data_IF_377610701609
#
_entry.id   IF_377610701609
#
_cell.length_a   1.000
_cell.length_b   1.000
_cell.length_c   1.000
_cell.angle_alpha   90.00
_cell.angle_beta   90.00
_cell.angle_gamma   90.00
#
_symmetry.space_group_name_H-M   'P 1'
#
loop_
_entity.id
_entity.type
_entity.pdbx_description
1 polymer ?
#
# COMPACT_ATOMS: atom_id res chain seq x y z
N UNK A 1 -15.72 1.91 -7.85
CA UNK A 1 -17.24 1.15 -7.27
C UNK A 1 -17.41 -0.34 -7.16
N UNK A 2 -16.00 -1.04 -7.86
CA UNK A 2 -16.71 -2.66 -6.99
C UNK A 2 -15.85 -2.71 -5.88
N UNK A 3 -14.43 -2.63 -5.52
CA UNK A 3 -14.03 -2.61 -4.29
C UNK A 3 -15.19 -2.04 -2.87
N UNK A 4 -15.60 -0.63 -2.96
CA UNK A 4 -16.21 -0.06 -2.32
C UNK A 4 -17.57 -0.95 -2.16
N UNK A 5 -18.56 -1.29 -3.17
CA UNK A 5 -19.46 -2.34 -2.76
C UNK A 5 -19.02 -3.46 -1.99
N UNK A 6 -18.21 -4.22 -2.51
CA UNK A 6 -17.79 -5.21 -2.04
C UNK A 6 -17.10 -5.64 0.00
N UNK A 7 -16.54 -3.78 -0.08
CA UNK A 7 -16.46 -4.01 1.63
C UNK A 7 -17.29 -3.91 2.09
N UNK A 8 -18.01 -2.66 1.96
CA UNK A 8 -19.83 -2.51 2.14
C UNK A 8 -20.33 -3.41 2.50
N UNK A 9 -20.53 -4.37 1.70
CA UNK A 9 -21.58 -6.16 2.09
C UNK A 9 -20.25 -6.79 2.44
N UNK A 10 -19.53 -6.38 3.02
CA UNK A 10 -18.93 -7.68 3.41
C UNK A 10 -18.94 -6.98 5.51
N UNK A 11 -18.80 -5.85 5.27
CA UNK A 11 -19.03 -5.01 6.43
C UNK A 11 -19.83 -4.07 6.92
N UNK A 12 -21.28 -4.28 7.01
CA UNK A 12 -22.71 -3.77 6.28
C UNK A 12 -22.57 -2.44 7.94
N UNK A 13 -21.73 -2.49 8.59
CA UNK A 13 -22.05 -1.90 9.91
C UNK A 13 -20.85 -1.54 10.56
N UNK A 14 -20.55 -0.84 11.68
CA UNK A 14 -19.31 -0.47 12.60
C UNK A 14 -18.81 -1.48 12.90
N UNK A 15 -20.08 -2.13 14.10
CA UNK A 15 -19.68 -3.72 14.43
C UNK A 15 -18.89 -4.88 13.34
N UNK A 16 -19.92 -4.80 12.54
CA UNK A 16 -19.09 -5.71 11.56
C UNK A 16 -17.89 -5.65 11.60
N UNK A 17 -17.28 -4.48 11.08
CA UNK A 17 -16.09 -4.48 10.89
C UNK A 17 -15.21 -4.32 11.80
N UNK A 18 -15.47 -3.64 13.30
CA UNK A 18 -14.97 -3.76 14.43
C UNK A 18 -14.40 -5.60 14.74
N UNK A 19 -15.62 -6.27 15.20
CA UNK A 19 -15.46 -7.49 15.18
C UNK A 19 -14.44 -8.84 13.96
N UNK A 20 -14.38 -8.39 13.34
CA UNK A 20 -13.86 -9.00 11.90
C UNK A 20 -12.75 -9.48 12.13
N UNK A 21 -11.93 -10.41 11.97
CA UNK A 21 -11.08 -11.62 11.90
C UNK A 21 -10.04 -10.40 10.75
N UNK A 22 -9.22 -9.77 11.24
CA UNK A 22 -7.99 -9.14 10.54
C UNK A 22 -7.62 -9.54 8.89
N UNK A 23 -7.50 -10.82 9.04
CA UNK A 23 -7.56 -11.62 7.67
C UNK A 23 -8.76 -11.20 6.89
N UNK A 24 -9.99 -11.23 6.98
CA UNK A 24 -10.82 -10.86 6.53
C UNK A 24 -10.89 -9.39 6.08
N UNK A 25 -10.36 -8.54 6.93
CA UNK A 25 -10.20 -7.07 6.19
C UNK A 25 -9.39 -6.63 5.15
N UNK A 26 -7.93 -7.70 5.51
CA UNK A 26 -7.08 -7.63 4.69
C UNK A 26 -7.05 -7.87 3.37
N UNK A 27 -8.41 -9.16 3.23
CA UNK A 27 -8.61 -9.88 2.15
C UNK A 27 -9.18 -9.03 1.52
N UNK A 28 -10.37 -8.09 1.97
CA UNK A 28 -11.71 -7.70 1.26
C UNK A 28 -11.11 -6.30 1.04
N UNK A 29 -9.66 -5.90 1.31
CA UNK A 29 -9.18 -4.47 0.83
C UNK A 29 -7.98 -4.91 -0.07
N UNK A 30 -7.57 -6.08 -0.28
CA UNK A 30 -6.87 -6.43 -1.28
C UNK A 30 -6.93 -5.86 -2.62
N UNK A 31 -5.64 -5.18 -2.75
CA UNK A 31 -5.45 -4.81 -4.26
C UNK A 31 -5.62 -3.45 -4.62
N UNK A 32 -6.49 -2.82 -3.15
CA UNK A 32 -5.66 -1.09 -3.39
C UNK A 32 -4.73 -0.49 -2.65
N UNK A 33 -4.03 -1.28 -1.68
CA UNK A 33 -2.89 -0.73 -1.30
C UNK A 33 -3.15 -0.49 0.07
N UNK A 34 -1.60 0.50 0.31
CA UNK A 34 -1.43 1.56 1.50
C UNK A 34 -3.08 0.52 2.51
N UNK A 35 -2.31 -0.48 3.05
CA UNK A 35 -2.85 -1.21 4.01
C UNK A 35 -3.27 -1.04 5.17
N UNK A 36 -2.27 0.03 5.74
CA UNK A 36 -2.45 0.83 7.13
C UNK A 36 -3.92 1.00 7.14
N UNK A 37 -4.30 2.00 6.07
CA UNK A 37 -5.75 2.73 6.16
C UNK A 37 -6.99 1.67 6.35
N UNK A 38 -7.20 0.42 6.12
CA UNK A 38 -8.13 -0.33 6.63
C UNK A 38 -7.64 -0.85 7.68
N UNK A 39 -6.48 -1.18 8.72
CA UNK A 39 -6.42 -1.90 9.93
C UNK A 39 -6.61 -0.42 10.84
N UNK A 40 -6.47 0.79 10.29
CA UNK A 40 -6.23 1.93 11.55
C UNK A 40 -8.22 2.19 10.95
N UNK A 41 -8.72 1.74 9.83
CA UNK A 41 -10.43 2.06 9.49
C UNK A 41 -11.51 1.00 10.65
N UNK A 42 -10.33 -0.32 10.92
CA UNK A 42 -10.78 -0.91 11.42
C UNK A 42 -10.62 -1.22 13.28
N UNK A 43 -9.34 -0.20 13.93
CA UNK A 43 -9.04 0.25 15.17
C UNK A 43 -9.57 1.32 15.31
N UNK A 44 -10.52 2.38 14.25
CA UNK A 44 -11.47 3.44 14.88
C UNK A 44 -12.94 2.88 14.53
N UNK A 45 -13.34 1.88 13.80
CA UNK A 45 -14.53 1.16 14.59
C UNK A 45 -14.50 0.58 15.67
N UNK A 46 -13.60 -0.43 16.25
CA UNK A 46 -13.40 -0.65 17.83
C UNK A 46 -13.85 0.36 18.80
N UNK A 47 -12.65 1.96 18.29
CA UNK A 47 -12.90 2.53 19.36
C UNK A 47 -14.21 3.34 19.34
N UNK A 48 -15.13 3.41 18.13
CA UNK A 48 -16.14 4.23 17.88
C UNK A 48 -16.96 2.75 19.19
N UNK A 49 -17.09 1.71 18.93
CA UNK A 49 -17.40 0.64 19.82
C UNK A 49 -17.86 1.12 21.19
N UNK A 50 -15.86 1.23 21.37
CA UNK A 50 -16.03 1.28 22.77
C UNK A 50 -16.20 2.50 23.65
N UNK A 51 -15.60 3.75 22.84
CA UNK A 51 -16.07 5.16 23.32
C UNK A 51 -17.14 5.80 23.26
N UNK A 52 -17.92 5.39 21.95
CA UNK A 52 -19.28 5.61 21.21
C UNK A 52 -20.44 4.98 20.72
N UNK A 53 -20.45 3.77 21.52
CA UNK A 53 -21.54 3.07 21.66
C UNK A 53 -21.65 2.74 20.29
N UNK A 54 -21.24 2.23 19.19
CA UNK A 54 -21.22 2.29 17.76
C UNK A 54 -21.61 3.13 17.24
N UNK A 55 -21.74 4.49 17.30
CA UNK A 55 -22.47 5.58 16.30
C UNK A 55 -20.76 6.60 16.28
N UNK A 56 -20.59 6.92 15.03
CA UNK A 56 -20.19 7.82 14.67
C UNK A 56 -20.21 9.21 15.13
N UNK A 57 -18.95 9.54 16.09
CA UNK A 57 -18.71 10.37 16.19
C UNK A 57 -19.11 11.97 15.32
N UNK A 58 -20.02 12.85 15.85
CA UNK A 58 -19.89 14.01 15.08
C UNK A 58 -19.42 15.70 15.48
N UNK A 59 -18.62 15.64 16.49
CA UNK A 59 -17.98 16.73 16.32
C UNK A 59 -16.51 16.50 15.58
N UNK A 60 -15.80 17.91 15.10
CA UNK A 60 -14.10 17.45 14.75
C UNK A 60 -13.57 16.90 15.36
N UNK A 61 -13.47 16.99 16.73
CA UNK A 61 -12.23 17.04 17.75
C UNK A 61 -12.74 15.19 18.52
N UNK A 62 -14.18 14.87 18.02
CA UNK A 62 -14.20 13.45 18.67
C UNK A 62 -13.72 12.41 17.18
N UNK A 63 -13.68 12.94 15.69
CA UNK A 63 -13.50 12.44 14.93
C UNK A 63 -12.44 12.44 14.40
N UNK A 64 -11.03 14.04 15.04
CA UNK A 64 -10.30 13.67 14.78
C UNK A 64 -8.90 12.65 15.63
N UNK A 65 -9.89 11.84 17.05
CA UNK A 65 -9.27 11.17 18.05
C UNK A 65 -8.94 9.77 17.31
N UNK A 66 -10.00 9.25 16.77
CA UNK A 66 -10.21 7.98 15.85
C UNK A 66 -8.55 7.29 15.06
N UNK A 67 -8.70 6.37 15.15
CA UNK A 67 -7.27 5.75 15.06
C UNK A 67 -7.40 5.82 13.23
N UNK A 68 -5.70 6.67 12.77
CA UNK A 68 -5.95 6.96 11.71
C UNK A 68 -6.62 7.95 10.65
N UNK A 69 -7.40 8.67 11.48
CA UNK A 69 -7.43 9.88 11.15
C UNK A 69 -7.37 11.31 11.70
N UNK A 70 -6.13 11.79 10.25
CA UNK A 70 -5.73 12.94 10.38
C UNK A 70 -6.37 14.02 10.12
N UNK A 71 -6.03 15.73 10.25
CA UNK A 71 -6.78 17.01 10.12
C UNK A 71 -7.75 17.00 8.84
N UNK A 72 -6.93 16.24 7.51
CA UNK A 72 -7.29 16.25 6.41
C UNK A 72 -8.99 15.39 6.22
N UNK A 73 -8.82 14.24 6.83
CA UNK A 73 -10.05 12.98 6.76
C UNK A 73 -10.57 13.95 8.04
N UNK A 74 -10.25 14.17 9.12
CA UNK A 74 -11.37 14.91 10.16
C UNK A 74 -12.05 16.12 9.27
N UNK A 75 -11.49 16.95 8.78
CA UNK A 75 -12.21 18.27 8.15
C UNK A 75 -13.16 17.29 7.08
N UNK A 76 -12.76 16.25 6.18
CA UNK A 76 -13.83 16.14 5.28
C UNK A 76 -14.52 14.97 5.76
N UNK A 77 -14.61 14.23 6.48
CA UNK A 77 -15.69 13.82 7.28
C UNK A 77 -16.47 14.86 8.08
N UNK A 78 -15.98 15.59 8.70
CA UNK A 78 -16.93 16.61 9.25
C UNK A 78 -17.66 17.58 8.62
N UNK A 79 -17.39 17.87 7.47
CA UNK A 79 -17.68 19.15 6.22
C UNK A 79 -18.46 18.26 5.51
N UNK A 80 -18.03 16.62 5.26
CA UNK A 80 -19.27 16.44 3.98
C UNK A 80 -20.41 15.49 4.83
N UNK A 81 -19.89 14.64 5.91
CA UNK A 81 -20.92 13.87 6.38
C UNK A 81 -21.79 14.41 7.69
N UNK A 82 -21.48 15.47 7.90
CA UNK A 82 -21.84 16.30 9.63
C UNK A 82 -22.18 18.33 9.01
N UNK A 83 -22.11 18.38 7.98
CA UNK A 83 -22.23 20.11 7.48
C UNK A 83 -21.53 20.80 8.14
N UNK A 84 -19.90 20.62 9.04
CA UNK A 84 -19.80 21.43 9.72
C UNK A 84 -18.20 22.47 8.89
N UNK A 85 -18.09 23.79 9.25
CA UNK A 85 -17.37 24.10 8.25
C UNK A 85 -15.38 24.09 8.68
N UNK A 86 -15.40 23.05 8.26
CA UNK A 86 -14.21 22.04 8.85
C UNK A 86 -13.58 22.07 7.32
N UNK A 87 -12.09 23.03 7.27
CA UNK A 87 -11.24 22.47 5.77
C UNK A 87 -10.51 21.12 6.07
N UNK A 88 -10.67 20.40 4.42
CA UNK A 88 -9.96 19.60 4.48
C UNK A 88 -8.88 19.71 3.50
N UNK A 89 -8.04 19.66 3.75
CA UNK A 89 -6.99 20.61 3.12
C UNK A 89 -5.63 18.99 2.70
N UNK A 90 -5.99 18.87 0.89
CA UNK A 90 -5.04 17.51 1.14
C UNK A 90 -4.16 17.89 0.06
N UNK A 91 -3.13 17.61 -1.23
CA UNK A 91 -2.45 17.96 -2.00
C UNK A 91 -3.13 18.39 -2.92
N UNK A 92 -3.75 18.37 -3.27
CA UNK A 92 -4.85 19.44 -4.54
C UNK A 92 -5.71 20.40 -4.05
N UNK A 93 -5.89 20.76 -2.96
CA UNK A 93 -6.68 21.94 -2.22
C UNK A 93 -5.03 22.87 -2.13
N UNK A 94 -3.87 22.44 -1.67
CA UNK A 94 -2.83 22.72 -1.58
C UNK A 94 -2.30 23.48 -2.79
N UNK A 95 -2.22 22.98 -3.52
CA UNK A 95 -1.99 22.87 -5.17
C UNK A 95 -2.70 24.45 -5.78
N UNK A 96 -4.17 24.13 -5.51
CA UNK A 96 -5.02 25.29 -6.06
C UNK A 96 -4.99 26.43 -5.44
N UNK A 97 -4.64 26.66 -3.90
CA UNK A 97 -4.60 27.43 -3.49
C UNK A 97 -3.16 28.16 -3.27
N UNK A 98 -2.02 27.25 -3.69
CA UNK A 98 -1.05 28.15 -4.36
C UNK A 98 -0.48 28.63 -5.34
N UNK A 99 -1.73 28.22 -6.78
CA UNK A 99 -1.49 28.98 -7.69
C UNK A 99 -2.75 30.43 -7.77
N UNK A 100 -3.58 30.11 -7.03
CA UNK A 100 -4.41 31.43 -6.79
C UNK A 100 -3.89 32.77 -5.89
N UNK A 101 -2.99 32.25 -4.98
CA UNK A 101 -2.31 33.08 -4.45
C UNK A 101 -1.18 33.29 -3.93
N UNK A 102 -0.88 32.43 -5.14
CA UNK A 102 1.25 32.60 -5.72
C UNK A 102 1.91 32.06 -4.25
N UNK A 103 1.15 31.20 -3.53
CA UNK A 103 2.01 30.75 -1.81
C UNK A 103 3.33 30.15 -2.22
N UNK A 104 4.62 30.44 -1.49
CA UNK A 104 5.46 30.57 -1.96
C UNK A 104 6.19 29.28 -0.99
N UNK A 105 5.33 28.94 -0.30
CA UNK A 105 5.81 27.58 0.47
C UNK A 105 5.84 26.39 -0.12
N UNK A 106 6.90 25.58 0.37
CA UNK A 106 6.69 23.66 0.24
C UNK A 106 5.46 22.75 0.38
N UNK A 107 4.51 22.66 -0.55
CA UNK A 107 3.58 21.77 -0.01
C UNK A 107 3.88 20.63 -0.21
N UNK A 108 5.53 20.02 -0.05
CA UNK A 108 5.91 18.66 0.27
C UNK A 108 6.27 18.67 1.40
N UNK A 109 6.53 19.75 2.78
CA UNK A 109 6.95 20.18 3.98
C UNK A 109 5.31 20.07 4.63
N UNK A 110 5.45 18.74 5.64
CA UNK A 110 4.02 18.49 6.57
C UNK A 110 3.56 19.59 7.11
N UNK A 111 4.59 20.56 7.79
CA UNK A 111 4.80 21.71 8.86
C UNK A 111 4.03 22.88 7.84
N UNK A 112 3.76 22.98 6.61
CA UNK A 112 3.66 24.11 5.67
C UNK A 112 1.70 24.04 5.61
N UNK A 113 1.71 22.71 5.61
CA UNK A 113 -0.20 22.53 5.57
C UNK A 113 -1.18 23.34 6.61
N UNK A 114 -0.59 23.61 7.65
CA UNK A 114 -1.04 24.95 8.43
C UNK A 114 -1.16 25.88 7.95
N UNK A 115 -0.42 26.11 6.63
CA UNK A 115 -0.90 27.73 6.81
C UNK A 115 -1.21 28.01 5.40
N UNK A 116 -2.03 26.52 4.57
CA UNK A 116 -3.34 26.63 3.64
C UNK A 116 -4.57 25.91 4.57
N UNK A 117 -4.31 25.42 5.48
CA UNK A 117 -5.33 24.97 6.36
C UNK A 117 -6.06 26.75 7.24
N UNK A 118 -5.11 27.72 7.60
CA UNK A 118 -5.37 29.01 7.97
C UNK A 118 -6.34 29.49 6.87
N UNK A 119 -5.62 29.89 5.41
CA UNK A 119 -6.28 30.25 4.37
C UNK A 119 -7.99 29.30 3.87
N UNK A 120 -7.95 28.22 4.47
CA UNK A 120 -9.22 27.51 4.37
C UNK A 120 -9.86 27.72 5.19
N UNK A 121 -9.65 27.94 6.16
CA UNK A 121 -10.92 28.37 7.32
C UNK A 121 -11.53 29.84 6.98
N UNK A 122 -10.70 30.52 6.41
CA UNK A 122 -11.14 31.97 5.65
C UNK A 122 -12.25 32.16 4.24
N UNK A 123 -11.61 30.80 3.61
CA UNK A 123 -12.44 30.67 2.25
C UNK A 123 -13.50 29.69 2.24
N UNK A 124 -13.44 28.96 3.57
CA UNK A 124 -14.57 28.24 2.91
C UNK A 124 -16.05 28.44 3.43
N UNK A 125 -16.92 28.09 2.70
CA UNK A 125 -18.19 28.44 2.76
C UNK A 125 -18.92 27.38 4.12
N UNK A 126 -19.71 28.45 4.67
CA UNK A 126 -20.06 28.11 6.09
C UNK A 126 -21.42 27.01 6.21
N UNK A 127 -22.31 27.49 4.78
CA UNK A 127 -23.61 27.11 4.50
C UNK A 127 -23.15 25.76 3.46
N UNK A 128 -22.25 25.85 2.91
CA UNK A 128 -22.34 24.20 2.05
C UNK A 128 -20.56 24.14 2.27
N UNK A 129 -19.92 23.76 3.29
CA UNK A 129 -18.34 23.36 3.78
C UNK A 129 -18.23 22.10 2.70
N UNK A 130 -19.00 20.95 2.71
CA UNK A 130 -18.56 19.70 2.25
C UNK A 130 -18.63 19.76 0.60
N UNK A 131 -19.55 20.58 0.07
CA UNK A 131 -19.26 21.44 -1.49
C UNK A 131 -18.04 21.76 -1.64
N UNK A 132 -17.96 22.66 -0.83
CA UNK A 132 -16.88 23.59 -1.26
C UNK A 132 -15.56 22.65 -1.38
N UNK A 133 -15.24 21.97 -0.08
CA UNK A 133 -14.38 21.53 -0.31
C UNK A 133 -14.09 19.98 -1.35
N UNK A 134 -15.25 19.60 -1.55
CA UNK A 134 -15.11 18.74 -2.81
C UNK A 134 -15.10 19.67 -4.10
N UNK A 135 -15.40 20.53 -4.59
CA UNK A 135 -14.91 21.38 -5.22
C UNK A 135 -13.79 21.77 -5.84
N UNK A 136 -12.86 22.19 -4.62
CA UNK A 136 -11.27 22.42 -4.21
C UNK A 136 -10.45 21.14 -4.70
N UNK A 137 -11.22 20.27 -4.53
CA UNK A 137 -10.54 18.92 -4.47
C UNK A 137 -10.70 18.78 -5.97
N UNK A 138 -12.09 18.66 -6.67
CA UNK A 138 -11.99 17.64 -8.06
C UNK A 138 -11.29 18.97 -8.79
N UNK A 139 -11.52 20.19 -8.94
CA UNK A 139 -10.50 21.35 -9.18
C UNK A 139 -8.93 21.36 -9.70
N UNK A 140 -8.54 20.70 -8.14
CA UNK A 140 -7.23 20.44 -7.94
C UNK A 140 -6.98 19.05 -8.94
N UNK A 141 -7.76 18.20 -8.91
CA UNK A 141 -7.91 16.51 -9.30
C UNK A 141 -7.97 16.96 -10.91
N UNK A 142 -8.69 18.08 -11.60
CA UNK A 142 -8.97 17.43 -12.93
C UNK A 142 -8.47 18.26 -13.69
N UNK A 143 -8.66 19.61 -13.38
CA UNK A 143 -8.31 21.09 -14.40
C UNK A 143 -7.34 21.48 -14.06
N UNK A 144 -6.99 21.77 -12.60
CA UNK A 144 -5.51 22.15 -11.99
C UNK A 144 -4.46 20.84 -11.30
N UNK A 145 -4.30 20.24 -12.24
CA UNK A 145 -4.06 18.71 -12.08
C UNK A 145 -2.50 18.81 -11.88
N UNK A 146 -1.61 17.89 -11.46
CA UNK A 146 -0.12 18.59 -11.82
C UNK A 146 0.87 18.36 -12.63
N UNK A 147 0.14 17.61 -13.54
CA UNK A 147 0.88 17.38 -15.27
C UNK A 147 -0.31 17.90 -16.14
N UNK A 148 0.32 18.82 -16.69
CA UNK A 148 -0.39 19.55 -18.01
C UNK A 148 -1.88 20.18 -17.30
N UNK A 149 -1.83 21.17 -16.73
CA UNK A 149 -3.27 22.02 -16.19
C UNK A 149 -3.78 22.32 -17.32
N UNK A 150 -5.17 23.04 -16.96
CA UNK A 150 -5.89 23.39 -18.39
C UNK A 150 -6.46 24.77 -17.21
N UNK A 151 -5.36 25.98 -17.37
CA UNK A 151 -6.01 26.70 -16.08
C UNK A 151 -6.98 27.79 -16.82
N UNK A 152 -6.96 28.01 -18.66
CA UNK A 152 -8.09 28.12 -19.18
C UNK A 152 -10.17 27.59 -18.59
N UNK A 153 -9.75 26.39 -18.82
CA UNK A 153 -11.06 25.66 -18.03
C UNK A 153 -11.34 26.37 -16.82
N UNK A 154 -10.24 26.20 -15.96
CA UNK A 154 -11.03 26.67 -14.37
C UNK A 154 -11.63 28.04 -14.15
N UNK A 155 -12.70 27.51 -13.43
CA UNK A 155 -13.95 28.33 -12.98
C UNK A 155 -13.58 29.81 -12.22
N UNK A 156 -12.30 29.07 -11.69
CA UNK A 156 -11.51 30.18 -10.81
C UNK A 156 -10.25 30.83 -11.44
N UNK A 157 -10.32 31.20 -12.79
CA UNK A 157 -9.07 31.82 -13.45
C UNK A 157 -8.86 32.98 -13.10
N UNK A 158 -10.20 34.04 -12.96
CA UNK A 158 -9.87 35.54 -13.14
C UNK A 158 -9.10 35.76 -11.54
N UNK A 159 -9.56 34.86 -10.46
CA UNK A 159 -8.77 35.10 -9.43
C UNK A 159 -7.41 34.10 -8.93
N UNK A 160 -6.73 33.67 -10.10
CA UNK A 160 -5.73 33.03 -9.90
C UNK A 160 -4.51 33.64 -10.31
N UNK A 161 -3.65 34.30 -9.47
CA UNK A 161 -2.77 35.43 -9.38
C UNK A 161 -1.72 34.62 -10.14
N UNK A 162 -1.21 33.17 -10.06
CA UNK A 162 -0.23 32.70 -11.41
C UNK A 162 -0.50 32.62 -12.04
N UNK A 163 -2.68 32.62 -12.62
CA UNK A 163 -2.89 32.73 -13.97
C UNK A 163 -2.47 34.11 -14.59
N UNK A 164 -2.74 34.71 -13.94
CA UNK A 164 -2.79 36.35 -14.47
C UNK A 164 -1.48 37.36 -14.87
N UNK A 165 -0.69 36.24 -13.96
CA UNK A 165 1.15 36.68 -14.07
C UNK A 165 1.88 35.85 -15.16
N UNK A 166 0.90 34.74 -15.68
CA UNK A 166 1.73 33.67 -16.40
C UNK A 166 2.45 33.00 -15.59
N UNK A 167 2.56 32.48 -14.17
CA UNK A 167 3.58 32.03 -13.54
C UNK A 167 3.17 30.47 -12.68
N UNK A 168 1.94 30.10 -13.69
CA UNK A 168 1.38 28.32 -13.46
C UNK A 168 2.72 27.61 -13.10
N UNK A 169 3.93 27.59 -13.79
CA UNK A 169 4.42 26.59 -13.99
C UNK A 169 5.68 27.04 -12.75
N UNK A 170 5.51 27.85 -12.11
CA UNK A 170 6.51 28.06 -10.86
C UNK A 170 5.56 27.60 -9.33
N UNK A 171 4.16 27.56 -9.70
CA UNK A 171 3.51 26.71 -8.61
C UNK A 171 2.55 25.78 -9.10
N UNK A 172 2.45 24.70 -7.54
CA UNK A 172 2.77 24.52 -6.42
C UNK A 172 4.64 24.12 -6.23
N UNK A 173 5.16 25.24 -5.44
CA UNK A 173 6.77 25.07 -4.90
C UNK A 173 6.48 23.11 -4.29
N UNK A 174 7.52 22.42 -4.68
CA UNK A 174 7.32 21.29 -4.26
C UNK A 174 9.09 20.42 -4.56
N UNK A 175 9.50 20.62 -3.47
CA UNK A 175 10.87 19.52 -3.93
C UNK A 175 10.44 18.15 -4.54
N UNK A 176 11.68 17.93 -5.29
CA UNK A 176 11.97 16.42 -5.93
C UNK A 176 11.14 15.31 -4.75
N UNK A 177 10.34 14.16 -5.37
CA UNK A 177 10.41 13.05 -4.59
C UNK A 177 11.46 12.27 -4.14
N UNK A 178 12.26 11.45 -2.95
CA UNK A 178 13.25 10.84 -3.14
C UNK A 178 12.79 9.70 -3.47
N UNK A 179 13.92 8.60 -5.02
CA UNK A 179 13.80 7.55 -5.72
C UNK A 179 13.39 6.75 -4.53
N UNK A 180 12.62 5.71 -4.89
CA UNK A 180 12.94 4.58 -4.21
C UNK A 180 13.70 3.55 -4.29
N UNK A 181 14.29 2.98 -2.43
CA UNK A 181 15.32 2.13 -2.48
C UNK A 181 15.41 0.44 -3.17
N UNK A 182 16.01 0.41 -4.00
CA UNK A 182 16.43 -1.19 -4.34
C UNK A 182 16.54 -1.96 -3.03
N UNK A 183 15.57 -2.97 -2.88
CA UNK A 183 15.81 -3.78 -2.29
C UNK A 183 15.86 -5.46 -3.06
N UNK A 184 16.91 -6.18 -2.49
CA UNK A 184 16.79 -7.29 -3.38
C UNK A 184 16.55 -8.54 -2.58
N UNK A 185 15.49 -9.40 -2.95
CA UNK A 185 15.14 -10.30 -2.40
C UNK A 185 15.34 -11.96 -3.26
N UNK A 186 15.43 -13.16 -2.48
CA UNK A 186 15.01 -14.35 -3.09
C UNK A 186 13.86 -15.22 -2.48
N UNK A 187 13.03 -15.23 -3.54
CA UNK A 187 11.95 -15.61 -3.23
C UNK A 187 11.65 -17.83 -3.35
N UNK A 188 11.06 -17.93 -2.63
CA UNK A 188 11.37 -19.52 -2.34
C UNK A 188 10.35 -19.94 -2.80
N UNK A 189 9.87 -20.72 -4.30
CA UNK A 189 8.56 -21.41 -4.16
C UNK A 189 8.98 -22.77 -4.24
N UNK A 190 8.66 -23.69 -2.71
CA UNK A 190 8.57 -25.10 -2.33
C UNK A 190 7.15 -25.53 -2.34
N UNK A 191 7.28 -26.74 -3.33
CA UNK A 191 6.21 -28.38 -3.78
C UNK A 191 6.59 -29.09 -2.78
N UNK A 192 5.14 -29.45 -2.37
CA UNK A 192 5.13 -30.85 -1.79
C UNK A 192 4.79 -31.69 -2.74
N UNK A 193 5.09 -33.37 -2.34
CA UNK A 193 4.56 -34.68 -3.48
C UNK A 193 3.09 -34.47 -3.23
N UNK A 194 2.20 -33.67 -2.96
CA UNK A 194 0.47 -33.38 -2.94
C UNK A 194 0.30 -32.32 -3.76
N UNK A 195 1.20 -31.43 -4.51
CA UNK A 195 1.14 -30.47 -5.33
C UNK A 195 0.65 -29.39 -4.56
N UNK A 196 1.03 -29.29 -3.37
CA UNK A 196 0.98 -27.81 -2.40
C UNK A 196 2.10 -27.17 -2.31
N UNK A 197 2.10 -25.45 -2.07
CA UNK A 197 3.29 -24.44 -2.06
C UNK A 197 3.06 -24.39 -0.86
N UNK A 198 4.34 -24.01 -0.58
CA UNK A 198 4.70 -23.42 1.14
C UNK A 198 4.40 -22.01 1.06
N UNK A 199 3.44 -21.49 2.19
CA UNK A 199 3.20 -19.94 2.13
C UNK A 199 3.52 -19.59 3.56
N UNK A 200 4.17 -18.52 4.12
CA UNK A 200 4.41 -17.80 5.56
C UNK A 200 3.54 -16.82 5.16
N UNK A 201 3.43 -16.61 6.42
CA UNK A 201 2.75 -15.41 7.05
C UNK A 201 3.03 -14.47 7.71
N UNK A 202 2.89 -12.82 7.06
CA UNK A 202 4.34 -12.07 7.12
C UNK A 202 3.99 -11.77 8.85
N UNK A 203 4.63 -12.05 10.03
CA UNK A 203 4.39 -11.25 10.89
C UNK A 203 4.96 -9.99 11.29
N UNK A 204 6.17 -9.56 10.58
CA UNK A 204 6.62 -8.44 11.00
C UNK A 204 6.00 -7.05 10.73
N UNK A 205 6.39 -6.45 12.28
CA UNK A 205 5.33 -4.86 11.15
C UNK A 205 5.84 -4.44 10.06
N UNK A 206 5.42 -3.75 9.47
CA UNK A 206 5.37 -2.87 8.61
C UNK A 206 5.03 -3.17 7.03
N UNK A 207 5.79 -3.17 6.21
CA UNK A 207 5.17 -3.63 4.66
C UNK A 207 4.61 -5.07 4.42
N UNK A 208 3.16 -4.82 4.15
CA UNK A 208 2.76 -6.10 3.84
C UNK A 208 2.32 -7.27 5.02
N UNK A 209 2.60 -6.84 6.13
CA UNK A 209 2.65 -6.93 7.80
C UNK A 209 0.83 -7.87 7.83
N UNK A 210 0.85 -9.32 8.48
CA UNK A 210 -0.53 -9.76 8.00
C UNK A 210 -0.78 -10.81 6.35
N UNK A 211 0.06 -9.94 5.44
CA UNK A 211 -0.36 -11.15 4.23
C UNK A 211 0.36 -12.55 4.41
N UNK A 212 -0.20 -13.21 3.67
CA UNK A 212 0.83 -14.52 3.05
C UNK A 212 1.67 -13.97 1.98
N UNK A 213 2.76 -15.13 1.93
CA UNK A 213 3.78 -14.75 0.53
C UNK A 213 4.43 -16.16 0.79
N UNK A 214 5.37 -16.65 -0.31
CA UNK A 214 6.09 -17.10 -0.22
C UNK A 214 7.15 -16.83 0.38
N UNK A 215 8.04 -17.91 1.03
CA UNK A 215 9.32 -17.48 1.84
C UNK A 215 10.28 -16.43 0.97
N UNK A 216 11.06 -15.10 1.71
CA UNK A 216 11.41 -14.72 1.26
C UNK A 216 12.84 -14.31 2.06
N UNK A 217 13.71 -14.04 1.48
CA UNK A 217 15.35 -13.68 2.41
C UNK A 217 15.95 -12.30 1.10
N UNK A 218 16.11 -11.39 2.51
CA UNK A 218 16.97 -10.26 1.72
C UNK A 218 18.22 -10.35 1.26
N UNK A 219 18.80 -10.34 0.28
CA UNK A 219 20.08 -10.28 0.13
C UNK A 219 20.94 -8.94 -0.28
N UNK A 220 22.18 -9.28 -0.38
CA UNK A 220 22.95 -7.81 -0.89
C UNK A 220 22.73 -7.16 -2.03
N UNK A 221 22.81 -8.56 -3.02
CA UNK A 221 22.69 -8.33 -4.32
C UNK A 221 22.09 -9.45 -5.15
N UNK A 222 21.66 -9.15 -6.37
CA UNK A 222 21.08 -10.75 -7.28
C UNK A 222 22.32 -11.52 -7.73
N UNK A 223 21.96 -12.79 -7.27
CA UNK A 223 22.98 -13.55 -8.28
C UNK A 223 23.15 -13.44 -9.72
N UNK A 224 24.21 -13.03 -10.38
CA UNK A 224 25.02 -12.80 -11.66
C UNK A 224 24.26 -14.19 -12.46
N UNK A 225 24.18 -14.98 -12.17
CA UNK A 225 24.24 -16.45 -12.47
C UNK A 225 22.86 -17.79 -11.87
N UNK A 226 21.79 -16.63 -12.39
CA UNK A 226 20.64 -17.39 -12.09
C UNK A 226 20.07 -18.71 -13.03
N UNK A 227 21.25 -19.26 -13.58
CA UNK A 227 21.07 -20.51 -14.31
C UNK A 227 22.41 -21.74 -14.31
N UNK A 228 23.45 -21.46 -12.99
CA UNK A 228 24.02 -22.24 -12.33
C UNK A 228 23.62 -22.37 -10.67
N UNK A 229 23.47 -23.50 -10.52
CA UNK A 229 23.01 -23.95 -9.46
C UNK A 229 24.35 -25.28 -9.36
N UNK A 230 25.42 -25.55 -10.08
CA UNK A 230 26.55 -25.91 -10.43
C UNK A 230 27.60 -25.30 -10.59
N UNK A 231 27.99 -24.57 -9.93
CA UNK A 231 29.60 -24.59 -9.92
C UNK A 231 29.97 -25.72 -8.65
N UNK A 232 29.87 -26.94 -9.50
CA UNK A 232 30.46 -28.17 -8.99
C UNK A 232 31.78 -27.76 -8.66
N UNK A 233 32.34 -27.76 -7.60
CA UNK A 233 34.09 -27.67 -7.18
C UNK A 233 34.45 -28.92 -8.39
N UNK A 234 35.76 -29.21 -8.72
CA UNK A 234 36.06 -30.08 -9.71
C UNK A 234 36.35 -31.40 -8.36
N UNK A 235 35.39 -31.29 -7.24
CA UNK A 235 35.26 -32.59 -6.60
C UNK A 235 34.14 -32.74 -5.91
N UNK A 236 32.38 -32.32 -7.27
CA UNK A 236 31.20 -32.58 -7.30
C UNK A 236 30.54 -32.03 -6.01
N UNK A 237 31.18 -31.40 -4.85
CA UNK A 237 30.31 -30.93 -4.06
C UNK A 237 29.82 -29.36 -4.58
N UNK A 238 28.27 -29.47 -4.65
CA UNK A 238 27.61 -28.32 -4.98
C UNK A 238 28.66 -27.14 -3.74
N UNK A 239 28.45 -25.83 -4.69
CA UNK A 239 29.28 -24.39 -4.17
C UNK A 239 27.52 -24.13 -3.07
N UNK A 240 28.42 -23.88 -1.98
CA UNK A 240 27.11 -23.29 -0.76
C UNK A 240 26.08 -22.61 -1.20
N UNK A 241 25.37 -22.09 -1.93
CA UNK A 241 24.64 -21.15 -1.72
C UNK A 241 24.04 -20.31 -0.83
N UNK A 242 24.66 -19.43 0.52
CA UNK A 242 24.06 -18.83 1.75
C UNK A 242 22.65 -18.82 1.53
N UNK A 243 22.06 -18.36 0.41
CA UNK A 243 20.23 -18.13 0.68
C UNK A 243 19.46 -19.77 1.01
N UNK A 244 20.08 -20.65 0.13
CA UNK A 244 19.77 -21.91 0.44
C UNK A 244 19.72 -22.66 1.77
N UNK A 245 21.09 -23.20 1.92
CA UNK A 245 21.33 -23.08 3.06
C UNK A 245 20.72 -22.01 4.23
N UNK A 246 20.38 -21.25 4.53
CA UNK A 246 19.72 -20.21 5.64
C UNK A 246 18.32 -20.52 5.52
N UNK A 247 17.58 -20.70 4.72
CA UNK A 247 16.66 -21.65 4.17
C UNK A 247 15.82 -22.87 4.76
N UNK A 248 17.04 -23.75 4.68
CA UNK A 248 16.66 -25.01 4.77
C UNK A 248 16.86 -25.00 6.15
N UNK A 249 17.77 -24.48 6.88
CA UNK A 249 18.10 -24.10 8.19
C UNK A 249 16.38 -23.65 9.05
N UNK A 250 16.15 -22.60 8.60
CA UNK A 250 14.99 -21.52 8.78
C UNK A 250 14.05 -22.42 9.03
N UNK A 251 13.34 -23.23 7.97
CA UNK A 251 12.05 -23.99 7.54
C UNK A 251 12.44 -25.72 8.36
N UNK A 252 13.85 -25.89 8.73
CA UNK A 252 14.05 -27.57 9.19
C UNK A 252 13.23 -28.40 8.05
N UNK A 253 13.56 -28.46 6.59
CA UNK A 253 13.47 -28.71 5.14
C UNK A 253 14.67 -29.44 4.46
N UNK A 254 14.21 -30.55 3.94
CA UNK A 254 15.08 -31.01 2.86
C UNK A 254 15.00 -30.77 1.56
N UNK A 255 15.31 -30.32 0.89
CA UNK A 255 14.46 -29.77 -0.22
C UNK A 255 15.56 -30.30 -1.89
N UNK A 256 14.87 -30.62 -2.66
CA UNK A 256 15.37 -31.33 -4.08
C UNK A 256 15.53 -29.67 -4.89
N UNK A 257 16.65 -29.40 -4.97
CA UNK A 257 16.57 -27.98 -5.95
C UNK A 257 16.94 -28.23 -7.10
N UNK A 258 15.45 -27.35 -8.26
CA UNK A 258 15.26 -27.68 -9.35
C UNK A 258 16.49 -26.38 -9.90
N UNK A 259 17.64 -26.17 -10.97
CA UNK A 259 18.43 -26.06 -11.63
C UNK A 259 17.54 -25.22 -12.85
N UNK A 260 16.96 -24.06 -12.91
CA UNK A 260 16.01 -23.33 -12.64
C UNK A 260 16.22 -21.80 -13.31
N UNK A 261 16.49 -21.03 -14.11
CA UNK A 261 16.65 -19.65 -14.13
C UNK A 261 14.84 -19.12 -14.16
N UNK A 262 14.19 -17.75 -13.45
CA UNK A 262 13.56 -17.37 -13.92
C UNK A 262 13.83 -15.76 -14.04
N UNK A 263 12.96 -15.33 -14.56
CA UNK A 263 13.16 -13.41 -15.29
C UNK A 263 12.90 -13.10 -13.67
N UNK A 264 13.66 -12.02 -13.28
CA UNK A 264 13.52 -10.98 -11.74
C UNK A 264 12.25 -9.79 -12.18
N UNK A 265 11.69 -10.51 -10.99
CA UNK A 265 10.38 -9.85 -10.59
C UNK A 265 10.40 -8.38 -10.19
N UNK A 266 9.83 -7.40 -10.46
CA UNK A 266 9.95 -6.49 -10.03
C UNK A 266 8.90 -5.70 -9.62
N UNK A 267 8.93 -4.90 -8.39
CA UNK A 267 7.58 -3.81 -7.77
C UNK A 267 8.23 -3.16 -7.28
N UNK A 268 7.22 -2.24 -7.66
CA UNK A 268 7.55 -0.55 -6.61
C UNK A 268 6.75 -0.33 -5.75
N UNK A 269 7.34 -0.18 -4.57
CA UNK A 269 6.18 0.74 -3.50
C UNK A 269 6.65 2.04 -3.79
N UNK A 270 6.49 2.29 -2.51
CA UNK A 270 6.59 4.58 -2.37
C UNK A 270 7.93 4.70 -2.13
N UNK A 271 8.44 4.06 -1.33
CA UNK A 271 9.77 4.36 -0.92
C UNK A 271 11.02 3.24 -0.75
N UNK A 272 10.21 1.53 -1.49
CA UNK A 272 11.36 0.78 -2.22
C UNK A 272 10.53 0.55 -3.22
N UNK A 273 11.80 -0.60 -4.19
CA UNK A 273 11.82 -1.14 -5.33
C UNK A 273 12.64 -2.68 -4.99
N UNK A 274 11.28 -3.71 -5.10
CA UNK A 274 11.66 -5.22 -4.90
C UNK A 274 12.42 -5.48 -6.03
N UNK A 275 13.17 -6.29 -6.47
CA UNK A 275 13.88 -7.01 -7.30
C UNK A 275 14.13 -8.57 -6.64
N UNK A 276 13.49 -9.60 -7.34
CA UNK A 276 13.07 -10.72 -6.85
C UNK A 276 13.41 -11.42 -7.59
N UNK A 277 14.27 -12.63 -7.03
CA UNK A 277 15.10 -13.72 -7.71
C UNK A 277 14.47 -15.23 -7.33
N UNK A 278 13.70 -16.05 -8.32
CA UNK A 278 12.64 -17.07 -7.82
C UNK A 278 13.97 -18.19 -7.50
N UNK A 279 13.53 -18.86 -6.24
CA UNK A 279 14.16 -20.12 -6.69
C UNK A 279 13.08 -21.09 -6.45
N UNK A 280 13.43 -22.73 -6.64
CA UNK A 280 12.38 -23.58 -7.05
C UNK A 280 12.89 -25.20 -6.32
N UNK A 281 11.91 -25.72 -5.61
CA UNK A 281 12.81 -26.95 -5.30
C UNK A 281 11.15 -27.50 -4.73
N UNK A 282 11.39 -28.87 -4.86
CA UNK A 282 10.36 -30.14 -4.11
C UNK A 282 11.07 -30.28 -3.10
N UNK A 283 10.21 -30.39 -2.18
CA UNK A 283 9.78 -31.23 -0.33
C UNK A 283 10.23 -32.83 -0.64
N UNK A 284 11.62 -33.01 -0.25
CA UNK A 284 11.69 -34.45 -0.01
C UNK A 284 10.52 -35.30 1.26
N UNK A 285 10.01 -36.34 0.73
CA UNK A 285 9.13 -37.24 0.90
C UNK A 285 8.85 -37.14 2.95
N UNK A 286 7.90 -37.04 3.03
CA UNK A 286 7.81 -37.08 4.58
C UNK A 286 8.20 -35.44 5.71
N UNK A 287 8.79 -34.66 4.87
CA UNK A 287 9.21 -33.46 6.01
C UNK A 287 7.82 -32.58 6.02
N UNK A 288 7.71 -31.49 6.83
CA UNK A 288 6.91 -30.68 7.27
C UNK A 288 7.63 -29.52 8.06
N UNK A 289 7.36 -28.13 7.57
CA UNK A 289 8.18 -26.92 8.16
C UNK A 289 7.46 -26.71 9.33
N UNK A 290 8.69 -26.65 10.36
CA UNK A 290 8.48 -26.42 12.10
C UNK A 290 7.40 -25.13 12.43
N UNK A 291 7.68 -24.60 11.73
CA UNK A 291 6.65 -22.86 11.52
C UNK A 291 5.35 -23.14 11.61
N UNK A 292 4.67 -22.21 13.10
CA UNK A 292 3.19 -22.44 12.96
C UNK A 292 2.37 -21.24 12.07
N UNK A 293 3.75 -20.66 11.58
CA UNK A 293 3.27 -19.36 10.78
C UNK A 293 3.60 -19.87 9.18
N UNK A 294 3.39 -20.88 9.21
CA UNK A 294 3.46 -21.13 7.46
C UNK A 294 2.27 -22.49 7.00
N UNK A 295 2.03 -22.55 5.92
CA UNK A 295 0.86 -23.31 5.91
C UNK A 295 1.03 -23.66 4.06
N UNK A 296 0.87 -25.13 4.08
CA UNK A 296 0.89 -25.44 2.77
C UNK A 296 -0.38 -25.65 1.75
N UNK A 297 -0.45 -24.65 0.88
CA UNK A 297 -1.62 -24.49 -0.17
C UNK A 297 -1.48 -25.49 -1.45
N UNK A 298 -2.87 -25.41 -1.61
CA UNK A 298 -3.22 -26.04 -3.72
C UNK A 298 -2.97 -24.20 -3.79
N UNK A 299 -2.59 -24.16 -5.52
CA UNK A 299 -3.11 -23.09 -6.19
C UNK A 299 -4.47 -22.27 -6.04
N UNK A 300 -5.66 -23.14 -6.17
CA UNK A 300 -6.71 -22.64 -5.98
C UNK A 300 -7.10 -21.97 -4.31
N UNK A 301 -6.81 -22.79 -3.54
CA UNK A 301 -6.72 -22.36 -1.96
C UNK A 301 -6.12 -20.92 -1.74
N UNK A 302 -5.19 -20.15 -2.96
CA UNK A 302 -4.36 -18.88 -2.54
C UNK A 302 -5.61 -18.06 -2.74
N UNK A 303 -6.81 -18.26 -3.18
CA UNK A 303 -7.75 -17.43 -3.41
C UNK A 303 -8.49 -17.10 -1.88
N UNK A 304 -8.21 -17.90 -1.06
CA UNK A 304 -8.82 -17.91 0.19
C UNK A 304 -7.80 -16.83 1.37
N UNK A 305 -6.65 -16.49 1.30
CA UNK A 305 -5.59 -15.66 1.65
C UNK A 305 -5.13 -14.50 1.20
N UNK A 306 -5.10 -13.60 2.33
CA UNK A 306 -4.34 -12.45 1.94
C UNK A 306 -3.42 -12.49 0.82
N UNK A 307 -3.12 -12.46 -0.28
CA UNK A 307 -1.69 -12.24 -1.04
C UNK A 307 -1.52 -11.51 -2.01
N UNK A 308 -0.69 -10.58 -1.47
CA UNK A 308 -0.53 -8.91 -2.03
C UNK A 308 0.12 -9.03 -3.46
N UNK A 309 -0.05 -8.02 -3.95
CA UNK A 309 0.02 -7.89 -5.45
C UNK A 309 1.59 -7.94 -6.01
N UNK A 310 2.87 -8.01 -5.46
CA UNK A 310 4.21 -8.44 -5.70
C UNK A 310 3.82 -9.72 -5.46
N UNK A 311 3.24 -10.67 -4.43
CA UNK A 311 3.42 -12.48 -4.44
C UNK A 311 2.58 -12.70 -5.75
N UNK A 312 1.58 -12.46 -6.17
CA UNK A 312 0.73 -12.51 -7.01
C UNK A 312 1.75 -12.15 -8.45
N UNK A 313 2.55 -11.57 -8.80
CA UNK A 313 3.19 -11.23 -10.17
C UNK A 313 4.78 -12.51 -9.58
N UNK A 314 5.07 -12.48 -8.63
CA UNK A 314 5.91 -13.90 -8.04
C UNK A 314 5.39 -15.55 -8.89
N UNK A 315 4.06 -15.17 -8.44
CA UNK A 315 3.41 -16.54 -8.81
C UNK A 315 2.96 -16.46 -10.30
N UNK A 316 2.82 -15.63 -10.94
CA UNK A 316 2.26 -15.55 -13.03
C UNK A 316 3.57 -15.88 -12.96
N UNK A 317 5.00 -15.05 -12.77
CA UNK A 317 6.37 -15.41 -13.78
C UNK A 317 6.34 -16.98 -13.40
N UNK A 318 6.45 -17.58 -11.93
CA UNK A 318 6.52 -18.97 -11.86
C UNK A 318 6.16 -19.84 -12.75
N UNK A 319 4.77 -19.59 -12.60
CA UNK A 319 3.43 -20.72 -13.59
C UNK A 319 3.95 -20.34 -15.16
N UNK A 320 3.80 -19.24 -15.46
CA UNK A 320 4.51 -18.87 -17.05
C UNK A 320 5.75 -19.33 -17.40
N UNK A 321 6.52 -19.81 -16.88
CA UNK A 321 7.81 -20.38 -17.05
C UNK A 321 7.68 -21.91 -16.75
N UNK A 322 6.71 -22.07 -16.06
CA UNK A 322 6.41 -23.97 -15.47
C UNK A 322 5.69 -24.71 -16.94
N UNK A 323 5.24 -24.10 -17.79
CA UNK A 323 4.54 -24.58 -19.04
C UNK A 323 5.81 -24.72 -20.15
#
# INVERSE_FOLDING_TARGET
MPYYLNFVKAFPTVADLAHAPEEKVLKTWQGLGYYSRVRNMQKAAQQMMEDHGGVFPSSYEAISKLKGIGPYTAGAIASIAFGLPEPAVDGNVMRVLARLFEVDYDIGVPTNRKIFQAMMEILIDPDRPGDFNQALMDLGSDIESPVNPRPEESPVKEFSAAYQHGTMDRYPIKAPKKKPVPVYLTAFIIKDSQGRYLLEKNEREGLLSGFWHFPLIEVESLSENLGQLSLLDGQGHAVDNPEILSFEQDYDLAIDWQDRSYPIVQHVFSHRKWQVQLRYGLVKEGEQPTSESTVWLTPEEFSDYPFAKPQQKIWTMFTENEK
#
